data_IF_225278127743
#
_entry.id   IF_225278127743
#
_cell.length_a   1.000
_cell.length_b   1.000
_cell.length_c   1.000
_cell.angle_alpha   90.00
_cell.angle_beta   90.00
_cell.angle_gamma   90.00
#
_symmetry.space_group_name_H-M   'P 1'
#
loop_
_entity.id
_entity.type
_entity.pdbx_description
1 polymer ?
#
# COMPACT_ATOMS: atom_id res chain seq x y z
N UNK A 1 15.00 11.67 3.14
CA UNK A 1 14.17 10.29 1.98
C UNK A 1 15.14 10.54 0.61
N UNK A 2 15.48 9.65 0.56
CA UNK A 2 15.71 9.04 -0.92
C UNK A 2 14.69 7.98 -1.69
N UNK A 3 13.95 8.63 -2.29
CA UNK A 3 12.91 8.05 -2.73
C UNK A 3 13.05 7.63 -4.35
N UNK A 4 13.28 6.29 -4.54
CA UNK A 4 13.70 5.97 -5.84
C UNK A 4 12.97 4.67 -6.40
N UNK A 5 12.00 4.78 -7.75
CA UNK A 5 11.55 4.30 -8.65
C UNK A 5 11.05 2.86 -8.43
N UNK A 6 10.20 2.54 -8.24
CA UNK A 6 9.32 1.82 -9.23
C UNK A 6 9.60 1.77 -10.23
N UNK A 7 9.82 1.07 -11.55
CA UNK A 7 10.55 0.96 -12.76
C UNK A 7 9.05 1.94 -13.44
N UNK A 8 7.19 1.50 -12.97
CA UNK A 8 6.18 1.99 -13.74
C UNK A 8 5.64 3.63 -13.16
N UNK A 9 6.79 4.04 -11.71
CA UNK A 9 6.13 4.68 -10.72
C UNK A 9 4.87 4.68 -10.22
N UNK A 10 4.28 5.59 -9.63
CA UNK A 10 3.22 5.58 -8.85
C UNK A 10 1.99 6.06 -9.58
N UNK A 11 1.06 5.13 -8.94
CA UNK A 11 -0.18 5.17 -9.69
C UNK A 11 -0.63 6.65 -9.84
N UNK A 12 -0.30 7.85 -9.16
CA UNK A 12 -1.02 9.29 -9.81
C UNK A 12 -0.14 9.47 -10.73
N UNK A 13 1.32 9.27 -10.52
CA UNK A 13 1.84 9.69 -12.57
C UNK A 13 1.36 8.91 -13.22
N UNK A 14 0.89 7.56 -13.13
CA UNK A 14 0.28 6.70 -13.96
C UNK A 14 -0.82 7.46 -14.28
N UNK A 15 -1.86 7.42 -13.89
CA UNK A 15 -3.38 8.05 -13.74
C UNK A 15 -2.99 9.62 -15.15
N UNK A 16 -1.97 10.24 -14.38
CA UNK A 16 -1.87 11.79 -14.75
C UNK A 16 -1.88 11.74 -16.58
N UNK A 17 -0.88 10.88 -16.85
CA UNK A 17 -0.51 10.36 -18.05
C UNK A 17 -1.43 9.74 -19.11
N UNK A 18 -2.38 9.09 -18.45
CA UNK A 18 -2.97 8.31 -19.62
C UNK A 18 -4.36 8.72 -18.79
N UNK A 19 -4.96 9.55 -18.11
CA UNK A 19 -6.35 10.32 -18.10
C UNK A 19 -7.10 9.35 -16.91
N UNK A 20 -7.59 8.16 -17.27
CA UNK A 20 -8.43 7.42 -16.34
C UNK A 20 -7.97 5.91 -16.91
N UNK A 21 -8.24 4.85 -16.24
CA UNK A 21 -7.87 3.59 -16.02
C UNK A 21 -9.75 2.63 -16.75
N UNK A 22 -9.10 1.78 -17.78
CA UNK A 22 -10.38 1.08 -18.20
C UNK A 22 -10.77 0.27 -17.37
N UNK A 23 -11.99 -0.12 -17.26
CA UNK A 23 -12.72 -1.05 -16.05
C UNK A 23 -12.21 -2.49 -15.44
N UNK A 24 -11.17 -3.11 -16.95
CA UNK A 24 -10.79 -4.12 -17.22
C UNK A 24 -9.16 -4.30 -16.25
N UNK A 25 -8.10 -2.72 -16.24
CA UNK A 25 -7.14 -2.46 -16.09
C UNK A 25 -7.15 -2.28 -14.32
N UNK A 26 -7.98 -1.36 -13.88
CA UNK A 26 -8.76 -1.11 -12.20
C UNK A 26 -9.02 -1.76 -12.10
N UNK A 27 -9.78 -2.75 -12.13
CA UNK A 27 -10.19 -4.40 -11.37
C UNK A 27 -9.24 -5.16 -11.30
N UNK A 28 -8.12 -4.97 -12.17
CA UNK A 28 -6.66 -6.01 -11.92
C UNK A 28 -6.22 -4.87 -10.99
N UNK A 29 -5.59 -3.59 -10.61
CA UNK A 29 -5.38 -2.94 -9.72
C UNK A 29 -5.68 -3.38 -8.23
N UNK A 30 -7.22 -2.77 -8.62
CA UNK A 30 -7.85 -2.78 -7.03
C UNK A 30 -8.30 -4.24 -6.47
N UNK A 31 -8.03 -5.32 -7.26
CA UNK A 31 -8.03 -6.54 -6.82
C UNK A 31 -6.78 -6.97 -5.98
N UNK A 32 -5.50 -6.44 -6.38
CA UNK A 32 -4.65 -6.83 -5.65
C UNK A 32 -4.04 -5.80 -4.27
N UNK A 33 -5.21 -4.32 -4.12
CA UNK A 33 -4.85 -3.44 -3.29
C UNK A 33 -5.94 -4.33 -2.17
N UNK A 34 -6.94 -4.44 -2.46
CA UNK A 34 -7.69 -5.75 -1.54
C UNK A 34 -6.92 -7.02 -0.89
N UNK A 35 -6.31 -7.11 -1.58
CA UNK A 35 -5.50 -8.52 -1.39
C UNK A 35 -4.47 -7.76 -0.25
N UNK A 36 -3.83 -6.79 -0.31
CA UNK A 36 -2.69 -6.57 0.18
C UNK A 36 -3.38 -5.54 1.47
N UNK A 37 -4.18 -5.04 1.72
CA UNK A 37 -5.21 -4.44 2.17
C UNK A 37 -6.03 -5.39 3.23
N UNK A 38 -6.42 -6.63 2.73
CA UNK A 38 -6.86 -7.57 3.67
C UNK A 38 -5.67 -8.25 4.22
N UNK A 39 -4.59 -8.15 4.11
CA UNK A 39 -3.57 -8.97 4.56
C UNK A 39 -3.21 -7.87 6.07
N UNK A 40 -2.94 -6.90 5.65
CA UNK A 40 -2.62 -5.81 6.86
C UNK A 40 -3.78 -5.66 8.00
N UNK A 41 -5.20 -5.89 7.84
CA UNK A 41 -6.25 -5.63 8.41
C UNK A 41 -6.40 -6.96 9.08
N UNK A 42 -5.90 -8.35 8.64
CA UNK A 42 -6.33 -9.76 8.93
C UNK A 42 -4.99 -9.70 10.04
N UNK A 43 -3.85 -9.19 10.20
CA UNK A 43 -2.80 -8.99 10.70
C UNK A 43 -2.93 -7.84 12.26
N UNK A 44 -4.36 -7.09 12.12
CA UNK A 44 -4.53 -6.22 13.27
C UNK A 44 -3.67 -5.02 12.88
N UNK A 45 -3.60 -4.45 11.75
CA UNK A 45 -2.78 -3.16 10.75
C UNK A 45 -3.96 -2.32 10.11
N UNK A 46 -3.62 -0.95 10.39
CA UNK A 46 -4.87 -0.63 9.28
C UNK A 46 -3.61 0.60 8.75
N UNK A 47 -3.62 0.98 7.55
CA UNK A 47 -2.53 1.66 6.96
C UNK A 47 -2.77 3.38 7.24
N UNK A 48 -4.09 3.83 6.76
CA UNK A 48 -4.74 4.61 7.46
C UNK A 48 -4.16 5.99 6.35
N UNK A 49 -3.35 5.94 5.20
CA UNK A 49 -2.92 6.28 3.96
C UNK A 49 -3.25 6.11 2.64
N UNK A 50 -4.35 5.15 2.36
CA UNK A 50 -4.13 4.75 1.00
C UNK A 50 -4.83 6.04 0.05
N UNK A 51 -3.62 5.78 -0.87
CA UNK A 51 -3.48 7.03 -1.96
C UNK A 51 -2.40 6.61 -3.24
N UNK A 52 -3.35 7.57 -4.57
CA UNK A 52 -2.73 7.04 -5.40
C UNK A 52 -0.92 7.14 -5.19
N UNK A 53 -0.77 8.32 -4.79
CA UNK A 53 1.02 8.20 -4.43
C UNK A 53 1.28 7.05 -3.69
N UNK A 54 1.10 5.98 -2.87
CA UNK A 54 1.49 5.57 -2.11
C UNK A 54 1.27 3.78 -2.71
N UNK A 55 0.66 3.92 -3.80
CA UNK A 55 0.68 2.83 -4.70
C UNK A 55 1.34 2.33 -5.93
N UNK A 56 2.58 1.72 -6.09
CA UNK A 56 3.57 1.93 -6.56
C UNK A 56 3.14 0.59 -8.07
N UNK A 57 3.42 0.67 -8.73
CA UNK A 57 3.49 -0.20 -10.26
C UNK A 57 4.98 -0.71 -10.77
N UNK A 58 5.22 -1.93 -10.65
CA UNK A 58 6.08 -2.41 -11.34
C UNK A 58 5.86 -2.78 -12.71
N UNK A 59 7.20 -3.25 -13.66
CA UNK A 59 7.06 -3.29 -14.94
C UNK A 59 6.10 -4.97 -15.55
N UNK A 60 5.92 -5.49 -14.36
CA UNK A 60 4.42 -6.77 -14.76
C UNK A 60 2.88 -6.11 -14.00
N UNK A 61 2.83 -4.98 -14.02
CA UNK A 61 1.45 -4.53 -13.20
C UNK A 61 1.13 -4.91 -12.29
N UNK A 62 2.20 -5.30 -11.01
CA UNK A 62 2.14 -5.46 -9.94
C UNK A 62 1.71 -4.47 -9.02
N UNK A 63 0.90 -4.69 -8.17
CA UNK A 63 0.69 -3.18 -6.96
C UNK A 63 1.50 -3.70 -6.01
N UNK A 64 1.93 -2.61 -5.50
CA UNK A 64 2.91 -2.35 -4.25
C UNK A 64 2.49 -1.32 -3.48
N UNK A 65 2.09 -1.28 -2.10
CA UNK A 65 1.33 -0.15 -1.02
C UNK A 65 2.61 0.11 -0.05
N UNK A 66 2.87 1.35 -0.54
CA UNK A 66 4.18 1.42 0.11
C UNK A 66 3.93 2.70 1.26
N UNK A 67 4.66 3.48 1.65
CA UNK A 67 4.19 4.17 3.13
C UNK A 67 3.36 3.97 4.54
N UNK A 68 3.89 2.51 5.15
CA UNK A 68 3.22 2.80 6.10
C UNK A 68 3.54 3.81 7.51
N UNK A 69 4.05 4.71 6.93
CA UNK A 69 4.40 5.74 8.53
C UNK A 69 3.73 5.92 9.21
N UNK A 70 2.06 6.51 8.44
CA UNK A 70 0.87 6.84 9.36
C UNK A 70 0.45 5.12 9.66
N UNK A 71 0.52 3.80 9.63
CA UNK A 71 -0.08 2.85 9.52
C UNK A 71 -0.35 2.74 11.55
N UNK A 72 -0.93 1.71 12.33
CA UNK A 72 -1.39 2.01 13.34
C UNK A 72 -1.72 0.20 13.35
N UNK A 73 -1.76 -0.22 14.75
CA UNK A 73 -2.09 -1.65 15.22
C UNK A 73 -3.44 -1.05 15.93
N UNK A 74 -4.04 -1.93 15.22
CA UNK A 74 -5.87 -2.16 15.69
C UNK A 74 -6.08 -3.31 16.78
N UNK A 75 -6.29 -2.54 17.76
CA UNK A 75 -6.48 -3.61 18.80
C UNK A 75 -8.60 -4.20 18.94
N UNK A 76 -8.68 -5.37 18.92
CA UNK A 76 -10.10 -5.36 19.24
C UNK A 76 -11.30 -4.07 20.19
N UNK A 77 -12.03 -4.11 19.79
CA UNK A 77 -12.73 -2.83 20.96
C UNK A 77 -11.96 -1.19 20.86
N UNK A 78 -10.71 -1.27 20.37
CA UNK A 78 -10.27 0.09 20.57
C UNK A 78 -10.48 1.09 19.18
N UNK A 79 -10.82 2.32 19.48
CA UNK A 79 -10.78 3.30 18.16
C UNK A 79 -9.36 3.78 18.82
N UNK A 80 -8.81 4.44 17.19
CA UNK A 80 -8.12 4.78 17.16
C UNK A 80 -8.63 6.74 17.04
N UNK A 81 -7.88 7.39 17.76
CA UNK A 81 -7.43 9.13 17.82
C UNK A 81 -6.71 9.63 17.01
N UNK A 82 -6.43 10.67 16.42
CA UNK A 82 -6.05 11.85 15.59
C UNK A 82 -6.43 11.65 14.22
N UNK A 83 -6.03 12.99 13.73
CA UNK A 83 -6.26 13.15 12.29
C UNK A 83 -4.75 13.05 11.25
N UNK A 84 -5.11 12.21 10.70
CA UNK A 84 -3.58 11.71 9.93
C UNK A 84 -4.28 11.55 8.83
N UNK A 85 -3.45 11.33 7.42
CA UNK A 85 -3.50 10.87 6.15
C UNK A 85 -3.86 12.20 5.33
N UNK A 86 -3.83 12.07 3.94
CA UNK A 86 -4.05 13.38 2.48
C UNK A 86 -5.61 13.33 2.71
N UNK A 87 -6.12 14.85 2.75
CA UNK A 87 -7.38 15.26 3.20
C UNK A 87 -8.39 14.63 1.99
N UNK A 88 -8.20 14.90 1.01
CA UNK A 88 -9.02 14.12 -0.20
C UNK A 88 -9.37 12.70 -0.20
N UNK A 89 -8.77 11.84 0.92
CA UNK A 89 -8.94 10.43 0.41
C UNK A 89 -9.50 9.95 2.48
N UNK A 90 -9.40 11.28 3.23
CA UNK A 90 -9.86 10.63 4.93
C UNK A 90 -11.44 10.67 4.78
N UNK A 91 -11.45 9.79 5.27
CA UNK A 91 -12.78 9.34 5.55
C UNK A 91 -13.77 10.23 6.87
N UNK A 92 -15.33 10.32 6.32
CA UNK A 92 -15.61 11.63 7.68
C UNK A 92 -15.76 11.80 8.75
N UNK A 93 -15.81 10.55 9.19
CA UNK A 93 -15.94 10.05 10.58
C UNK A 93 -14.58 10.72 11.43
N UNK A 94 -13.39 11.06 10.91
CA UNK A 94 -12.23 11.04 11.24
C UNK A 94 -12.50 12.89 11.24
N UNK A 95 -13.14 13.63 10.82
CA UNK A 95 -13.50 15.39 10.94
C UNK A 95 -14.06 15.26 12.48
N UNK A 96 -14.84 14.38 13.19
CA UNK A 96 -15.85 13.91 14.34
C UNK A 96 -14.93 14.63 15.67
N UNK A 97 -13.48 14.40 15.30
CA UNK A 97 -12.24 14.15 16.84
C UNK A 97 -12.80 13.43 17.37
N UNK A 98 -13.07 12.50 17.86
CA UNK A 98 -13.51 11.37 18.54
C UNK A 98 -13.12 10.05 18.14
N UNK A 99 -12.91 9.17 18.80
CA UNK A 99 -12.30 7.74 18.30
C UNK A 99 -12.95 7.37 17.44
N UNK A 100 -12.66 6.33 16.32
CA UNK A 100 -12.79 5.89 14.90
C UNK A 100 -12.00 4.45 14.77
N UNK A 101 -13.13 3.85 13.95
CA UNK A 101 -12.61 2.50 13.19
C UNK A 101 -11.37 2.60 11.81
N UNK A 102 -10.09 2.69 12.19
CA UNK A 102 -8.87 2.52 11.70
C UNK A 102 -9.21 1.76 10.60
N UNK A 103 -9.71 0.48 10.12
CA UNK A 103 -9.80 -0.29 9.35
C UNK A 103 -11.21 -0.11 8.70
N UNK A 104 -12.22 0.89 8.82
CA UNK A 104 -13.00 1.53 8.26
C UNK A 104 -12.61 2.46 7.63
N UNK A 105 -11.65 3.21 7.55
CA UNK A 105 -11.30 4.65 7.07
C UNK A 105 -9.94 4.16 6.01
N UNK A 106 -9.51 2.94 5.76
CA UNK A 106 -8.95 2.63 4.91
C UNK A 106 -9.88 2.26 3.82
N UNK A 107 -11.14 1.48 4.40
CA UNK A 107 -12.00 0.93 3.35
C UNK A 107 -12.45 2.25 2.13
N UNK A 108 -12.82 3.53 2.97
CA UNK A 108 -12.96 4.93 2.50
C UNK A 108 -12.31 5.09 1.76
N UNK A 109 -10.72 5.19 1.94
CA UNK A 109 -9.79 5.55 1.43
C UNK A 109 -9.41 4.86 -0.02
N UNK A 110 -9.80 3.58 -0.36
CA UNK A 110 -9.75 2.68 -1.14
C UNK A 110 -11.03 3.19 -1.70
N UNK A 111 -11.81 3.39 -1.86
CA UNK A 111 -13.11 4.06 -1.97
C UNK A 111 -12.30 5.45 -3.37
N UNK A 112 -12.02 5.93 -2.60
CA UNK A 112 -11.46 7.47 -3.26
C UNK A 112 -9.94 6.80 -3.88
N UNK A 113 -9.20 5.75 -3.72
CA UNK A 113 -8.57 5.28 -5.02
C UNK A 113 -9.10 4.72 -5.91
N UNK A 114 -10.62 3.46 -5.73
CA UNK A 114 -11.07 3.45 -7.09
C UNK A 114 -11.64 4.18 -7.96
N UNK A 115 -12.61 4.90 -7.31
CA UNK A 115 -13.14 6.05 -7.78
C UNK A 115 -12.24 7.03 -9.15
N UNK A 116 -11.13 7.37 -8.46
CA UNK A 116 -9.68 7.99 -9.30
C UNK A 116 -9.82 7.67 -10.27
N UNK A 117 -9.16 6.31 -9.91
CA UNK A 117 -8.37 5.35 -11.29
C UNK A 117 -9.54 5.45 -12.53
N UNK A 118 -10.62 5.24 -12.52
CA UNK A 118 -11.87 5.33 -13.31
C UNK A 118 -12.60 6.04 -13.89
N UNK A 119 -12.82 7.31 -12.86
CA UNK A 119 -12.85 8.76 -13.41
C UNK A 119 -11.98 9.64 -13.71
N UNK A 120 -10.96 9.81 -13.49
CA UNK A 120 -9.69 10.69 -13.79
C UNK A 120 -9.54 11.96 -12.57
N UNK A 121 -10.97 11.67 -11.38
CA UNK A 121 -11.00 12.90 -10.96
C UNK A 121 -11.09 12.75 -9.42
N UNK A 122 -11.33 13.27 -8.07
CA UNK A 122 -11.75 13.20 -6.79
C UNK A 122 -12.86 13.27 -7.02
N UNK A 123 -13.58 11.96 -5.91
CA UNK A 123 -14.98 12.40 -5.89
C UNK A 123 -15.39 13.36 -4.94
N UNK A 124 -14.53 13.75 -4.17
CA UNK A 124 -15.38 14.60 -3.40
C UNK A 124 -14.70 15.92 -3.57
N UNK A 125 -14.81 17.64 -3.35
CA UNK A 125 -13.80 18.79 -3.72
C UNK A 125 -13.93 19.78 -2.59
N UNK A 126 -13.83 20.41 -2.23
CA UNK A 126 -13.89 21.59 -1.17
C UNK A 126 -12.72 22.42 -0.64
N UNK A 127 -12.90 23.58 -0.32
CA UNK A 127 -11.87 24.42 -0.37
C UNK A 127 -11.19 24.49 1.17
N UNK A 128 -12.21 23.68 2.43
CA UNK A 128 -12.22 23.99 3.27
C UNK A 128 -12.43 22.62 3.84
N UNK A 129 -11.87 22.55 5.18
CA UNK A 129 -11.87 21.54 6.29
C UNK A 129 -13.62 21.08 6.47
N UNK A 130 -14.13 22.11 6.43
CA UNK A 130 -15.96 22.11 7.29
C UNK A 130 -16.62 21.34 5.73
N UNK A 131 -16.62 22.24 4.54
CA UNK A 131 -17.06 22.09 3.49
C UNK A 131 -16.75 20.32 3.26
N UNK A 132 -15.67 19.99 3.13
CA UNK A 132 -15.34 18.73 2.65
C UNK A 132 -15.66 17.70 3.73
N UNK A 133 -16.05 17.96 4.80
CA UNK A 133 -16.95 17.04 5.55
C UNK A 133 -18.39 17.29 5.89
N UNK A 134 -18.86 18.32 4.94
CA UNK A 134 -20.59 17.83 4.36
C UNK A 134 -20.69 17.22 3.64
N UNK A 135 -19.84 17.41 2.42
CA UNK A 135 -19.58 16.51 1.01
C UNK A 135 -19.37 15.25 1.11
N UNK A 136 -18.46 14.83 2.07
CA UNK A 136 -18.39 13.29 2.62
C UNK A 136 -19.66 12.65 3.38
N UNK A 137 -20.25 13.44 3.78
CA UNK A 137 -21.78 12.98 4.77
C UNK A 137 -22.72 13.20 3.85
N UNK A 138 -23.06 13.88 2.30
CA UNK A 138 -24.08 13.23 1.62
C UNK A 138 -23.53 13.53 0.56
N UNK A 139 -22.64 12.34 -0.01
CA UNK A 139 -22.08 12.15 -0.99
C UNK A 139 -22.93 12.11 -2.22
N UNK A 140 -21.99 13.46 -3.33
CA UNK A 140 -22.79 13.88 -4.41
C UNK A 140 -21.86 13.42 -5.51
N UNK A 141 -20.96 12.20 -5.72
CA UNK A 141 -20.24 12.09 -6.84
C UNK A 141 -21.01 11.04 -8.12
N UNK A 142 -20.13 11.64 -9.17
CA UNK A 142 -20.92 11.28 -10.10
C UNK A 142 -20.20 10.11 -10.81
N UNK A 143 -20.95 8.95 -11.53
CA UNK A 143 -21.03 7.63 -12.08
C UNK A 143 -21.30 7.84 -13.37
N UNK A 144 -20.47 7.25 -14.18
CA UNK A 144 -20.93 7.90 -15.52
C UNK A 144 -21.90 6.66 -15.81
N UNK A 145 -22.50 6.14 -16.75
CA UNK A 145 -23.44 5.29 -17.47
C UNK A 145 -22.70 4.29 -18.15
N UNK A 146 -21.41 4.70 -18.55
CA UNK A 146 -19.92 3.87 -19.47
C UNK A 146 -19.66 2.36 -18.12
N UNK A 147 -19.90 2.79 -16.74
CA UNK A 147 -19.29 1.94 -15.74
C UNK A 147 -20.25 0.74 -16.07
N UNK A 148 -19.87 -0.20 -15.60
CA UNK A 148 -20.58 -1.65 -15.10
C UNK A 148 -21.17 -1.14 -14.10
N UNK A 149 -22.39 -1.89 -14.04
CA UNK A 149 -22.93 -1.58 -12.56
C UNK A 149 -22.11 -2.41 -11.49
N UNK A 150 -21.53 -3.36 -12.07
CA UNK A 150 -20.77 -3.90 -10.76
C UNK A 150 -19.46 -3.02 -10.40
N UNK A 151 -18.70 -2.18 -10.88
CA UNK A 151 -17.80 -1.31 -10.26
C UNK A 151 -18.81 0.09 -9.68
N UNK A 152 -19.86 0.29 -10.18
CA UNK A 152 -20.65 1.47 -9.84
C UNK A 152 -20.95 0.81 -8.41
N UNK A 153 -21.20 -0.28 -8.24
CA UNK A 153 -21.84 -1.03 -6.82
C UNK A 153 -20.92 -0.86 -5.42
N UNK A 154 -19.84 -1.10 -5.90
CA UNK A 154 -18.66 -1.38 -5.01
C UNK A 154 -18.22 -0.36 -4.53
N UNK A 155 -18.42 0.85 -5.80
CA UNK A 155 -17.98 2.39 -5.34
C UNK A 155 -18.95 3.14 -4.35
N UNK A 156 -20.54 2.31 -4.37
CA UNK A 156 -21.37 3.04 -3.79
C UNK A 156 -21.22 2.18 -2.08
N UNK A 157 -20.87 1.07 -2.25
CA UNK A 157 -20.55 0.49 -0.92
C UNK A 157 -19.25 0.89 -0.35
N UNK A 158 -18.24 0.84 -0.70
CA UNK A 158 -16.56 1.52 -0.21
C UNK A 158 -17.20 3.25 0.69
N UNK A 159 -18.29 4.13 -0.41
CA UNK A 159 -18.91 5.32 0.37
C UNK A 159 -20.08 5.34 1.53
N UNK A 160 -20.02 3.77 2.12
CA UNK A 160 -21.35 3.94 2.76
C UNK A 160 -20.59 4.77 4.31
N UNK A 161 -21.08 6.03 4.45
CA UNK A 161 -21.00 7.14 5.67
C UNK A 161 -21.09 6.53 7.07
N UNK A 162 -21.78 5.71 7.03
CA UNK A 162 -21.78 4.79 8.61
C UNK A 162 -20.58 3.91 8.32
N UNK A 163 -19.37 3.78 9.48
CA UNK A 163 -18.51 3.31 9.30
C UNK A 163 -18.79 1.62 9.83
N UNK A 164 -20.12 1.27 10.34
CA UNK A 164 -20.55 0.13 11.01
C UNK A 164 -21.08 -0.80 9.76
N UNK A 165 -21.63 0.30 9.04
CA UNK A 165 -22.62 -0.51 7.72
C UNK A 165 -21.63 -0.43 6.64
N UNK A 166 -20.25 0.07 6.56
CA UNK A 166 -19.10 0.34 5.78
C UNK A 166 -18.56 -1.39 5.43
N UNK A 167 -18.55 -2.06 4.10
CA UNK A 167 -18.26 -3.29 4.04
C UNK A 167 -16.90 -3.29 4.79
N UNK A 168 -16.58 -4.41 4.97
CA UNK A 168 -15.05 -5.09 5.88
C UNK A 168 -13.97 -5.52 4.68
N UNK A 169 -13.17 -5.81 4.79
CA UNK A 169 -11.94 -5.85 3.58
C UNK A 169 -12.19 -7.38 3.05
N UNK A 170 -12.82 -8.36 4.46
CA UNK A 170 -13.42 -9.41 4.19
C UNK A 170 -14.85 -9.92 3.33
N UNK A 171 -15.65 -8.70 3.14
CA UNK A 171 -16.56 -8.90 2.30
C UNK A 171 -16.73 -8.25 0.89
N UNK A 172 -15.39 -7.69 1.22
CA UNK A 172 -15.02 -7.24 -0.21
C UNK A 172 -14.46 -8.01 -1.36
N UNK A 173 -13.61 -8.90 -0.70
CA UNK A 173 -12.78 -10.12 -1.24
C UNK A 173 -13.56 -10.79 -2.05
N UNK A 174 -15.56 -11.07 -1.34
CA UNK A 174 -16.32 -11.92 -2.81
C UNK A 174 -16.74 -10.90 -3.27
N UNK A 175 -16.76 -9.49 -3.41
CA UNK A 175 -17.48 -8.64 -4.81
C UNK A 175 -17.12 -9.15 -6.10
N UNK A 176 -18.66 -9.43 -6.69
CA UNK A 176 -18.86 -9.92 -7.94
C UNK A 176 -17.84 -9.07 -9.01
N UNK A 177 -17.78 -7.68 -8.47
CA UNK A 177 -16.73 -7.10 -9.36
C UNK A 177 -15.31 -7.30 -9.25
N UNK A 178 -14.59 -7.90 -7.94
CA UNK A 178 -13.40 -8.48 -8.17
C UNK A 178 -12.74 -9.39 -9.01
N UNK A 179 -11.91 -9.78 -9.27
CA UNK A 179 -11.08 -11.20 -9.95
C UNK A 179 -11.19 -12.16 -8.98
N UNK A 180 -11.13 -13.54 -9.85
CA UNK A 180 -11.47 -14.77 -8.50
C UNK A 180 -10.25 -15.32 -7.84
N UNK A 181 -10.17 -16.13 -6.83
CA UNK A 181 -9.32 -16.43 -5.98
C UNK A 181 -8.24 -17.06 -5.83
N UNK A 182 -7.85 -16.98 -7.78
CA UNK A 182 -6.75 -18.08 -8.04
C UNK A 182 -5.76 -17.04 -7.95
N UNK A 183 -6.22 -15.67 -8.48
CA UNK A 183 -4.71 -14.32 -8.36
C UNK A 183 -4.79 -14.09 -6.96
N UNK A 184 -5.60 -14.30 -6.19
CA UNK A 184 -5.01 -13.95 -5.04
C UNK A 184 -4.17 -14.77 -3.94
N UNK A 185 -4.46 -15.89 -3.94
CA UNK A 185 -3.39 -16.88 -4.00
C UNK A 185 -2.08 -16.90 -4.13
N UNK A 186 -1.83 -16.56 -5.01
CA UNK A 186 -0.48 -16.07 -5.66
C UNK A 186 0.51 -14.89 -5.20
N UNK A 187 -0.89 -14.03 -4.76
CA UNK A 187 -0.05 -12.84 -4.22
C UNK A 187 0.07 -12.82 -2.55
N UNK A 188 -0.77 -13.30 -1.99
CA UNK A 188 -0.58 -14.32 -0.48
C UNK A 188 0.57 -14.57 -0.26
N UNK A 189 0.92 -15.68 -0.96
CA UNK A 189 1.92 -16.83 -1.60
C UNK A 189 3.31 -15.66 -1.46
N UNK A 190 3.40 -14.91 -2.75
CA UNK A 190 4.85 -14.18 -2.44
C UNK A 190 4.61 -13.02 -1.03
N UNK A 191 3.54 -12.80 -1.06
CA UNK A 191 3.68 -11.75 0.50
C UNK A 191 4.30 -12.59 1.32
N UNK A 192 4.08 -13.79 1.88
CA UNK A 192 4.41 -14.89 2.82
C UNK A 192 6.20 -15.20 2.38
N UNK A 193 6.50 -15.85 1.28
CA UNK A 193 7.79 -15.53 0.79
C UNK A 193 8.50 -14.57 1.13
N UNK A 194 8.14 -13.39 0.87
CA UNK A 194 8.70 -11.95 1.06
C UNK A 194 8.98 -11.94 2.74
N UNK A 195 7.97 -12.68 3.82
CA UNK A 195 8.59 -12.50 5.46
C UNK A 195 9.20 -13.48 5.66
N UNK A 196 9.65 -14.86 4.77
CA UNK A 196 9.92 -16.32 5.48
C UNK A 196 11.54 -15.93 4.90
N UNK A 197 11.62 -15.41 3.54
CA UNK A 197 13.00 -15.33 3.10
C UNK A 197 13.23 -14.12 3.25
N UNK A 198 14.64 -13.66 4.42
CA UNK A 198 15.19 -12.53 4.39
C UNK A 198 16.36 -12.69 3.55
N UNK A 199 16.21 -11.72 2.75
CA UNK A 199 17.93 -11.35 1.41
C UNK A 199 18.79 -10.64 2.16
N UNK A 200 19.64 -11.86 2.42
CA UNK A 200 20.96 -11.76 3.07
C UNK A 200 21.69 -10.24 2.89
N UNK A 201 22.23 -9.54 1.21
CA UNK A 201 21.74 -8.55 0.88
C UNK A 201 21.42 -7.63 1.06
N UNK A 202 20.61 -7.76 1.74
CA UNK A 202 19.38 -6.37 1.64
C UNK A 202 19.57 -6.08 3.65
N UNK A 203 19.78 -7.46 3.64
CA UNK A 203 20.04 -7.06 5.78
C UNK A 203 21.37 -6.30 5.64
N UNK A 204 22.15 -6.46 4.76
CA UNK A 204 23.40 -6.50 4.89
C UNK A 204 23.62 -5.05 4.85
N UNK A 205 22.96 -4.35 3.62
CA UNK A 205 22.89 -2.97 3.09
C UNK A 205 22.10 -1.85 4.35
N UNK A 206 21.45 -2.73 5.08
CA UNK A 206 20.29 -2.17 6.19
C UNK A 206 21.11 -2.09 7.39
N UNK A 207 22.04 -2.91 7.56
CA UNK A 207 23.12 -2.80 8.40
C UNK A 207 24.39 -1.75 8.51
N UNK A 208 24.43 -1.54 7.04
CA UNK A 208 25.16 -0.03 6.99
C UNK A 208 24.28 1.08 6.99
N UNK A 209 23.40 1.14 6.50
CA UNK A 209 21.99 2.68 6.82
C UNK A 209 21.90 2.69 8.69
N UNK A 210 22.73 1.51 9.62
CA UNK A 210 22.55 1.91 10.61
C UNK A 210 21.30 1.19 11.70
N UNK A 211 20.80 0.16 10.56
CA UNK A 211 19.50 -0.56 11.60
C UNK A 211 20.69 -2.47 11.47
N UNK A 212 20.21 -2.85 12.79
CA UNK A 212 20.67 -3.77 13.17
C UNK A 212 20.07 -5.13 12.55
N UNK A 213 20.82 -6.22 12.20
CA UNK A 213 19.75 -7.40 11.57
C UNK A 213 18.56 -8.42 12.44
N UNK A 214 19.17 -8.39 13.69
CA UNK A 214 18.26 -8.80 15.00
C UNK A 214 16.90 -7.66 14.78
N UNK A 215 16.99 -6.43 14.71
CA UNK A 215 15.51 -5.66 15.07
C UNK A 215 15.85 -5.48 13.57
N UNK A 216 15.99 -5.72 12.33
CA UNK A 216 15.08 -6.18 10.73
C UNK A 216 14.27 -7.56 11.05
N UNK A 217 15.04 -8.57 11.37
CA UNK A 217 14.65 -10.12 11.67
C UNK A 217 13.57 -10.09 12.37
N UNK A 218 13.39 -8.89 13.34
CA UNK A 218 12.39 -8.97 14.71
C UNK A 218 11.13 -8.15 14.10
N UNK A 219 11.55 -7.07 13.51
CA UNK A 219 9.96 -6.44 13.08
C UNK A 219 9.24 -6.96 11.86
N UNK A 220 10.10 -7.60 11.44
CA UNK A 220 9.69 -8.36 9.66
C UNK A 220 9.04 -9.55 10.28
N UNK A 221 9.58 -10.75 11.12
CA UNK A 221 9.10 -11.51 12.16
C UNK A 221 7.89 -11.46 12.87
N UNK A 222 7.72 -9.84 13.48
CA UNK A 222 6.80 -9.86 14.48
C UNK A 222 6.24 -8.67 13.58
N UNK A 223 5.94 -8.57 12.33
CA UNK A 223 5.28 -7.38 11.74
C UNK A 223 4.89 -5.88 12.43
N UNK A 224 5.91 -5.35 12.39
CA UNK A 224 5.77 -3.94 13.14
C UNK A 224 5.54 -2.78 12.38
N UNK A 225 5.67 -3.36 10.82
CA UNK A 225 5.06 -2.19 10.22
C UNK A 225 6.08 -0.99 10.26
N UNK A 226 6.92 -0.74 10.73
CA UNK A 226 7.90 0.57 11.32
C UNK A 226 8.66 1.09 10.06
N UNK A 227 9.63 2.02 10.03
CA UNK A 227 10.33 2.48 8.99
C UNK A 227 11.53 1.53 8.54
N UNK A 228 11.96 0.56 9.53
CA UNK A 228 12.92 -0.43 9.16
C UNK A 228 12.37 -1.46 8.42
N UNK A 229 10.88 -2.57 8.57
CA UNK A 229 10.10 -2.83 7.62
C UNK A 229 10.30 -1.88 5.76
N UNK A 230 9.78 -1.19 6.22
CA UNK A 230 9.49 -0.05 5.04
C UNK A 230 10.36 -0.24 4.52
N UNK A 231 11.94 0.03 4.99
CA UNK A 231 13.23 0.21 4.52
C UNK A 231 13.51 -0.98 3.46
N UNK A 232 13.08 -1.96 4.68
CA UNK A 232 13.75 -3.59 3.72
C UNK A 232 12.84 -3.74 2.75
N UNK A 233 11.40 -3.68 2.23
CA UNK A 233 10.45 -3.84 1.74
C UNK A 233 10.92 -3.18 0.34
N UNK A 234 11.38 -2.11 0.30
CA UNK A 234 11.84 -0.90 -1.00
C UNK A 234 13.43 -1.18 -1.55
N UNK A 235 14.48 -2.13 -0.40
CA UNK A 235 15.31 -2.30 -0.50
C UNK A 235 15.50 -3.62 -1.82
N UNK A 236 14.41 -4.63 -1.09
CA UNK A 236 14.17 -5.95 -1.24
C UNK A 236 13.59 -6.18 -2.94
N UNK A 237 12.82 -4.92 -3.72
CA UNK A 237 12.27 -4.14 -4.37
C UNK A 237 13.64 -4.22 -5.84
N UNK A 238 14.57 -3.55 -5.25
CA UNK A 238 15.45 -2.78 -6.26
C UNK A 238 16.43 -3.97 -6.33
N UNK A 239 16.60 -5.18 -5.87
CA UNK A 239 17.78 -6.41 -6.36
C UNK A 239 17.11 -6.58 -7.66
N UNK A 240 17.18 -6.80 -8.75
CA UNK A 240 16.95 -7.51 -9.58
C UNK A 240 17.74 -8.55 -9.44
N UNK A 241 17.34 -9.96 -9.65
CA UNK A 241 17.68 -10.90 -10.00
C UNK A 241 18.93 -11.13 -10.38
N UNK A 242 19.99 -10.13 -9.79
CA UNK A 242 21.71 -10.52 -10.55
C UNK A 242 22.57 -10.78 -9.52
N UNK A 243 22.48 -11.88 -8.93
CA UNK A 243 22.95 -12.65 -7.24
C UNK A 243 24.50 -12.08 -6.88
N UNK A 244 25.20 -11.35 -8.18
CA UNK A 244 26.85 -11.14 -8.31
C UNK A 244 26.96 -9.54 -8.29
N UNK A 245 26.54 -8.93 -8.82
CA UNK A 245 27.05 -7.49 -9.21
C UNK A 245 26.86 -5.89 -8.14
N UNK A 246 25.81 -6.02 -7.26
CA UNK A 246 25.86 -5.28 -6.48
C UNK A 246 26.80 -5.01 -5.30
N UNK A 247 27.51 -6.39 -4.84
CA UNK A 247 28.86 -6.31 -3.65
C UNK A 247 29.68 -5.75 -4.61
N UNK A 248 30.02 -5.57 -5.68
CA UNK A 248 31.04 -4.92 -6.44
C UNK A 248 31.06 -3.39 -6.33
N UNK A 249 30.24 -2.94 -6.32
CA UNK A 249 29.47 -1.43 -6.17
C UNK A 249 30.37 -0.95 -4.56
N UNK A 250 30.03 -1.49 -3.74
CA UNK A 250 30.56 -0.96 -2.18
C UNK A 250 31.78 -1.41 -1.92
N UNK A 251 32.41 -2.16 -2.55
CA UNK A 251 34.10 -2.64 -2.10
C UNK A 251 34.91 -1.12 -2.15
N UNK A 252 35.71 -0.91 -1.21
CA UNK A 252 36.86 0.37 -1.07
C UNK A 252 37.84 -0.37 -2.41
N UNK A 253 38.19 0.45 -3.28
CA UNK A 253 39.00 0.28 -3.78
C UNK A 253 40.70 0.32 -2.27
N UNK A 254 41.19 -1.01 -2.70
CA UNK A 254 42.17 -0.96 -1.33
C UNK A 254 42.02 -2.46 -0.52
N UNK A 255 42.06 -3.62 -0.85
CA UNK A 255 43.64 -4.52 -0.14
C UNK A 255 44.04 -5.17 -1.40
N UNK A 256 45.10 -4.63 -2.12
CA UNK A 256 46.31 -5.22 -2.34
C UNK A 256 46.93 -6.63 -1.04
N UNK A 257 46.18 -7.73 -1.78
CA UNK A 257 46.69 -8.99 -1.08
C UNK A 257 47.82 -9.45 -2.11
N UNK A 258 49.49 -8.81 -1.42
CA UNK A 258 50.66 -9.71 -2.08
C UNK A 258 50.23 -11.12 -1.57
N UNK A 259 50.91 -11.92 -2.60
CA UNK A 259 50.95 -13.75 -2.20
C UNK A 259 51.89 -14.09 -1.07
N UNK A 260 51.42 -13.93 -0.10
CA UNK A 260 52.42 -14.53 0.96
C UNK A 260 52.40 -16.33 0.79
N UNK A 261 53.37 -17.14 0.27
CA UNK A 261 53.86 -18.31 0.10
C UNK A 261 53.64 -19.35 0.54
N UNK A 262 53.09 -20.48 0.49
CA UNK A 262 52.72 -22.01 0.69
C UNK A 262 54.56 -22.11 1.19
N UNK A 263 54.65 -22.77 2.63
CA UNK A 263 55.97 -24.31 2.59
C UNK A 263 55.70 -24.68 3.82
N UNK A 264 55.32 -25.95 3.93
CA UNK A 264 55.27 -26.91 4.39
C UNK A 264 54.75 -27.23 5.85
#
# INVERSE_FOLDING_TARGET
MVLEHAAGGDLVSYIGKVGHLQEEQAQHIFTQLVCVVHYCHDNGIAHRDNKLDNILLDDKGLIKLCDFGLATRVTPGQGTKGFCGTLDYCAPEMFSGKEYNAKAVDIWSMGVVLYTMVIASFPFKANTYSDMKEEMLDPKYHLPYTLSQNIANIIVQLFTVKPEQRPKIFDMRRHQWLKTKEEFGKITLSLEALWNNLNPCIVVAMGRMGHHPKDISACLCEKKFNNIMSTYIILNHKSPCDHYKYAAKFLPAHCSMSPSRCSH
#
